data_IF_287582710319
#
_entry.id   IF_287582710319
#
_cell.length_a   1.000
_cell.length_b   1.000
_cell.length_c   1.000
_cell.angle_alpha   90.00
_cell.angle_beta   90.00
_cell.angle_gamma   90.00
#
_symmetry.space_group_name_H-M   'P 1'
#
loop_
_entity.id
_entity.type
_entity.pdbx_description
1 polymer ?
#
# COMPACT_ATOMS: atom_id res chain seq x y z
N UNK A 1 15.29 -25.82 -1.26
CA UNK A 1 15.82 -26.78 -0.47
C UNK A 1 15.54 -26.10 0.50
N UNK A 2 14.96 -26.95 1.63
CA UNK A 2 15.52 -26.81 2.81
C UNK A 2 15.49 -28.39 3.80
N UNK A 3 16.45 -28.46 4.71
CA UNK A 3 16.33 -29.32 5.73
C UNK A 3 15.50 -29.26 6.68
N UNK A 4 14.48 -30.23 7.12
CA UNK A 4 13.80 -30.44 8.81
C UNK A 4 13.98 -31.37 9.58
N UNK A 5 14.44 -31.88 10.30
CA UNK A 5 14.86 -32.93 11.39
C UNK A 5 15.95 -33.68 10.13
N UNK A 6 16.73 -33.48 9.56
CA UNK A 6 17.18 -34.12 8.51
C UNK A 6 16.74 -34.58 7.24
N UNK A 7 16.10 -34.18 7.13
CA UNK A 7 15.45 -34.31 5.76
C UNK A 7 15.21 -33.40 5.14
N UNK A 8 15.78 -33.52 3.37
CA UNK A 8 15.91 -32.36 2.45
C UNK A 8 14.26 -32.42 1.83
N UNK A 9 13.99 -31.73 1.46
CA UNK A 9 12.89 -30.92 0.74
C UNK A 9 12.19 -29.52 0.30
N UNK A 10 11.28 -29.27 -0.57
CA UNK A 10 11.35 -28.04 -1.39
C UNK A 10 10.72 -27.18 -0.30
N UNK A 11 11.54 -26.28 -0.02
CA UNK A 11 10.83 -24.51 0.66
C UNK A 11 9.34 -24.71 0.37
N UNK A 12 8.59 -24.73 1.42
CA UNK A 12 7.89 -23.60 1.04
C UNK A 12 7.52 -22.14 0.61
N UNK A 13 6.02 -22.57 0.04
CA UNK A 13 6.69 -21.08 -1.26
C UNK A 13 5.20 -20.43 -0.97
N UNK A 14 4.08 -20.56 0.00
CA UNK A 14 2.89 -20.09 -0.15
C UNK A 14 1.87 -20.87 -0.28
N UNK A 15 1.17 -21.64 -0.07
CA UNK A 15 -0.30 -22.31 -0.27
C UNK A 15 -0.87 -22.33 -1.95
N UNK A 16 -0.44 -21.23 -2.88
CA UNK A 16 -0.22 -21.38 -4.03
C UNK A 16 0.50 -22.35 -5.22
N UNK A 17 1.53 -22.90 -4.00
CA UNK A 17 2.78 -23.96 -4.53
C UNK A 17 2.77 -25.23 -3.95
N UNK A 18 2.58 -25.02 -2.69
CA UNK A 18 3.05 -26.28 -2.00
C UNK A 18 2.29 -26.06 -0.83
N UNK A 19 2.25 -26.94 0.12
CA UNK A 19 1.78 -27.22 1.79
C UNK A 19 2.53 -26.64 2.55
N UNK A 20 2.15 -26.34 3.73
CA UNK A 20 3.27 -26.34 4.77
C UNK A 20 3.77 -27.06 5.89
N UNK A 21 3.02 -27.82 5.25
CA UNK A 21 3.44 -29.58 6.58
C UNK A 21 4.76 -29.45 6.09
N UNK A 22 5.70 -29.99 7.35
CA UNK A 22 7.14 -30.24 6.82
C UNK A 22 7.24 -31.74 6.35
N UNK A 23 6.57 -32.11 5.32
CA UNK A 23 6.85 -33.38 4.70
C UNK A 23 7.09 -33.54 3.23
N UNK A 24 7.58 -34.46 2.63
CA UNK A 24 7.89 -34.39 1.91
C UNK A 24 6.99 -33.86 0.50
N UNK A 25 5.83 -35.09 0.68
CA UNK A 25 5.03 -34.98 0.06
C UNK A 25 3.75 -33.86 0.10
N UNK A 26 3.92 -32.95 0.99
CA UNK A 26 3.17 -31.87 1.30
C UNK A 26 4.18 -30.55 0.59
N UNK A 27 5.36 -30.61 1.02
CA UNK A 27 6.37 -29.79 -0.23
C UNK A 27 6.34 -29.63 -1.48
N UNK A 28 5.51 -30.88 -1.77
CA UNK A 28 5.62 -30.86 -3.78
C UNK A 28 4.72 -30.07 -4.16
N UNK A 29 5.36 -29.22 -5.26
CA UNK A 29 4.30 -28.09 -5.94
C UNK A 29 3.44 -28.77 -6.25
N UNK A 30 2.08 -27.85 -6.52
CA UNK A 30 0.59 -28.93 -7.21
C UNK A 30 0.13 -27.78 -7.85
N UNK A 31 0.20 -27.72 -9.09
CA UNK A 31 -1.13 -26.88 -9.90
C UNK A 31 -2.22 -26.90 -9.70
N UNK A 32 -3.03 -27.73 -9.30
CA UNK A 32 -4.19 -27.47 -8.66
C UNK A 32 -4.51 -26.53 -7.54
N UNK A 33 -3.57 -25.94 -6.67
CA UNK A 33 -3.62 -25.11 -5.98
C UNK A 33 -4.11 -23.56 -6.21
N UNK A 34 -3.49 -23.39 -7.75
CA UNK A 34 -3.96 -22.07 -8.47
C UNK A 34 -5.50 -21.99 -8.76
N UNK A 35 -5.99 -22.91 -8.60
CA UNK A 35 -7.72 -22.97 -8.60
C UNK A 35 -7.71 -22.82 -7.10
N UNK A 36 -7.69 -23.49 -6.59
CA UNK A 36 -7.84 -23.20 -4.44
C UNK A 36 -7.47 -21.40 -4.22
N UNK A 37 -6.62 -21.44 -4.87
CA UNK A 37 -6.12 -19.52 -4.65
C UNK A 37 -7.11 -18.77 -5.33
N UNK A 38 -7.95 -19.03 -6.52
CA UNK A 38 -8.29 -17.92 -7.24
C UNK A 38 -9.94 -18.13 -6.33
N UNK A 39 -10.15 -19.17 -5.80
CA UNK A 39 -11.76 -19.28 -5.50
C UNK A 39 -11.71 -18.77 -3.84
N UNK A 40 -10.55 -18.64 -2.83
CA UNK A 40 -10.16 -18.14 -1.68
C UNK A 40 -9.93 -16.50 -2.20
N UNK A 41 -9.37 -16.43 -2.91
CA UNK A 41 -9.25 -14.73 -3.42
C UNK A 41 -10.83 -14.16 -3.69
N UNK A 42 -11.40 -14.65 -4.63
CA UNK A 42 -12.71 -13.95 -5.05
C UNK A 42 -13.88 -14.40 -4.18
N UNK A 43 -13.80 -15.14 -2.84
CA UNK A 43 -14.75 -15.27 -1.61
C UNK A 43 -14.01 -14.11 -1.02
N UNK A 44 -12.68 -13.98 -0.43
CA UNK A 44 -12.49 -12.56 0.44
C UNK A 44 -13.02 -11.65 0.25
N UNK A 45 -12.89 -11.56 -1.60
CA UNK A 45 -12.86 -10.08 -1.86
C UNK A 45 -14.31 -9.65 -2.10
N UNK A 46 -15.51 -11.04 -2.26
CA UNK A 46 -16.64 -10.65 -2.29
C UNK A 46 -16.82 -10.46 -0.57
N UNK A 47 -16.42 -10.90 0.08
CA UNK A 47 -16.62 -11.12 2.00
C UNK A 47 -16.61 -9.31 2.15
N UNK A 48 -15.41 -8.93 1.89
CA UNK A 48 -15.01 -7.82 1.58
C UNK A 48 -15.74 -7.06 1.15
N UNK A 49 -16.20 -6.55 0.43
CA UNK A 49 -17.29 -5.55 -0.16
C UNK A 49 -18.68 -6.34 0.20
N UNK A 50 -19.10 -7.07 0.72
CA UNK A 50 -20.45 -7.48 1.26
C UNK A 50 -20.24 -6.78 2.54
N UNK A 51 -19.10 -6.67 3.57
CA UNK A 51 -18.54 -6.05 4.81
C UNK A 51 -18.79 -4.13 4.81
N UNK A 52 -18.33 -4.29 3.77
CA UNK A 52 -18.05 -2.44 3.32
C UNK A 52 -20.14 -2.34 3.25
N UNK A 53 -19.91 -2.67 2.16
CA UNK A 53 -22.05 -2.47 1.91
C UNK A 53 -22.81 -2.36 3.44
N UNK A 54 -22.09 -3.31 4.04
CA UNK A 54 -22.92 -3.71 5.53
C UNK A 54 -23.05 -2.56 6.83
N UNK A 55 -21.94 -1.18 6.23
CA UNK A 55 -22.00 -0.48 7.20
C UNK A 55 -20.24 -0.84 7.90
N UNK A 56 -19.65 -1.32 7.60
CA UNK A 56 -18.62 -1.88 8.44
C UNK A 56 -17.31 -0.93 8.77
N UNK A 57 -17.45 0.06 7.53
CA UNK A 57 -16.34 0.68 7.47
C UNK A 57 -17.48 2.55 7.33
N UNK A 58 -18.21 2.25 8.52
CA UNK A 58 -18.67 3.67 8.75
C UNK A 58 -18.19 4.21 9.81
N UNK A 59 -17.41 5.31 9.48
CA UNK A 59 -17.16 6.26 10.31
C UNK A 59 -18.05 6.86 11.91
N UNK A 60 -19.06 6.65 11.77
CA UNK A 60 -20.12 6.94 12.80
C UNK A 60 -20.04 5.95 13.75
N UNK A 61 -20.21 4.61 13.60
CA UNK A 61 -20.10 3.27 14.18
C UNK A 61 -18.92 2.69 13.70
N UNK A 62 -17.72 2.82 14.40
CA UNK A 62 -16.97 2.37 14.50
C UNK A 62 -16.41 1.21 15.39
N UNK A 63 -16.00 0.11 14.97
CA UNK A 63 -15.94 -1.64 16.24
C UNK A 63 -15.18 -0.77 17.37
N UNK A 64 -14.30 -0.02 17.22
CA UNK A 64 -13.74 -0.11 18.79
C UNK A 64 -13.27 1.47 18.26
N UNK A 65 -13.04 2.74 19.48
CA UNK A 65 -12.10 3.85 19.91
C UNK A 65 -11.38 3.52 20.88
N UNK A 66 -11.26 2.35 21.54
CA UNK A 66 -10.71 2.33 23.18
C UNK A 66 -9.13 2.28 23.04
N UNK A 67 -8.90 2.90 23.90
CA UNK A 67 -7.74 3.17 23.86
C UNK A 67 -6.69 2.39 25.49
N UNK A 68 -7.60 1.26 25.36
CA UNK A 68 -7.41 0.63 26.83
C UNK A 68 -6.51 0.03 26.68
N UNK A 69 -5.23 -0.31 25.56
CA UNK A 69 -4.08 -1.38 25.64
C UNK A 69 -3.14 -0.40 24.97
N UNK A 70 -3.07 1.00 25.35
CA UNK A 70 -2.20 2.15 25.45
C UNK A 70 -1.76 2.15 26.95
N UNK A 71 -0.11 1.44 27.68
CA UNK A 71 -0.09 1.41 28.87
C UNK A 71 0.68 2.77 28.86
N UNK A 72 1.20 3.40 28.48
CA UNK A 72 2.03 4.88 28.76
C UNK A 72 0.62 6.27 29.06
N UNK A 73 0.60 6.77 30.14
CA UNK A 73 0.25 7.56 29.73
C UNK A 73 0.01 8.58 28.97
N UNK A 74 1.28 9.30 28.76
CA UNK A 74 1.00 10.43 27.73
C UNK A 74 1.11 10.30 26.46
N UNK A 75 0.85 9.16 26.35
CA UNK A 75 0.97 8.37 24.56
C UNK A 75 -0.59 8.03 24.45
N UNK A 76 -1.45 7.83 25.33
CA UNK A 76 -2.43 7.31 25.66
C UNK A 76 -3.45 8.90 25.40
N UNK A 77 -2.77 9.58 26.49
CA UNK A 77 -3.84 10.95 26.74
C UNK A 77 -3.12 12.27 24.88
N UNK A 78 -2.72 11.69 24.04
CA UNK A 78 -2.03 12.28 22.90
C UNK A 78 -2.85 12.19 21.96
N UNK A 79 -3.59 10.45 22.10
CA UNK A 79 -3.95 9.52 21.22
C UNK A 79 -6.02 9.63 21.72
N UNK A 80 -6.17 9.97 22.65
CA UNK A 80 -7.42 10.57 23.11
C UNK A 80 -8.36 11.63 22.67
N UNK A 81 -6.82 12.54 22.66
CA UNK A 81 -7.05 14.18 22.15
C UNK A 81 -7.75 13.63 20.31
N UNK A 82 -6.88 13.01 19.99
CA UNK A 82 -7.35 13.06 18.25
C UNK A 82 -8.45 12.42 18.05
N UNK A 83 -8.66 11.14 18.83
CA UNK A 83 -10.12 10.65 18.71
C UNK A 83 -11.02 11.64 19.39
N UNK A 84 -11.17 12.35 20.55
CA UNK A 84 -12.08 13.20 20.45
C UNK A 84 -11.88 14.25 19.55
N UNK A 85 -10.98 14.64 19.05
CA UNK A 85 -11.22 15.73 17.91
C UNK A 85 -12.04 15.18 16.88
N UNK A 86 -11.69 13.98 15.79
CA UNK A 86 -12.35 13.12 15.05
C UNK A 86 -14.16 12.94 15.55
N UNK A 87 -14.49 12.65 16.55
CA UNK A 87 -15.38 12.25 17.16
C UNK A 87 -16.37 13.81 17.42
N UNK A 88 -15.90 14.94 17.25
CA UNK A 88 -16.42 16.26 17.65
C UNK A 88 -16.15 16.81 16.20
N UNK A 89 -15.48 16.47 15.47
CA UNK A 89 -15.72 16.72 13.81
C UNK A 89 -16.58 15.78 12.95
N UNK A 90 -17.16 14.83 13.69
CA UNK A 90 -18.23 13.72 13.32
C UNK A 90 -19.28 14.67 13.39
N UNK A 91 -19.68 14.85 15.17
CA UNK A 91 -20.45 15.58 15.54
C UNK A 91 -21.32 17.03 14.78
N UNK A 92 -20.07 17.49 14.94
CA UNK A 92 -20.36 18.57 13.92
C UNK A 92 -21.12 18.86 12.60
N UNK A 93 -20.17 17.50 11.41
CA UNK A 93 -20.54 17.53 10.61
C UNK A 93 -22.37 16.94 10.48
N UNK A 94 -22.95 16.00 11.23
CA UNK A 94 -24.28 15.76 11.33
C UNK A 94 -25.01 17.23 11.38
N UNK A 95 -24.58 17.67 12.94
CA UNK A 95 -25.06 19.11 13.60
C UNK A 95 -25.12 20.03 12.32
N UNK A 96 -24.36 20.37 11.28
CA UNK A 96 -24.29 21.16 10.31
C UNK A 96 -25.47 20.83 8.91
N UNK A 97 -25.60 19.04 9.12
CA UNK A 97 -26.02 18.79 7.60
C UNK A 97 -25.63 18.19 6.70
N UNK A 98 -24.15 18.84 6.95
CA UNK A 98 -23.15 18.07 5.63
C UNK A 98 -22.50 16.37 5.66
N UNK A 99 -23.29 16.03 6.73
CA UNK A 99 -23.02 14.50 6.54
C UNK A 99 -24.22 13.52 5.95
N UNK A 100 -24.95 14.43 4.86
CA UNK A 100 -25.84 13.84 3.61
C UNK A 100 -25.33 13.43 2.30
N UNK A 101 -24.80 13.89 1.96
CA UNK A 101 -23.52 13.40 1.08
C UNK A 101 -22.62 12.13 1.41
N UNK A 102 -22.60 10.94 0.74
CA UNK A 102 -22.11 10.07 0.70
C UNK A 102 -20.49 10.38 0.92
N UNK A 103 -20.18 10.55 2.32
CA UNK A 103 -18.31 10.58 1.72
C UNK A 103 -18.02 10.02 3.54
N UNK A 104 -18.63 9.78 4.46
CA UNK A 104 -18.48 8.98 5.95
C UNK A 104 -18.64 7.41 6.34
N UNK A 105 -19.82 7.15 5.40
CA UNK A 105 -20.68 5.80 5.59
C UNK A 105 -19.75 4.57 4.81
N UNK A 106 -19.07 4.50 4.16
CA UNK A 106 -18.04 3.72 4.08
C UNK A 106 -16.77 3.98 2.76
N UNK A 107 -15.97 3.31 2.74
CA UNK A 107 -14.65 3.45 2.19
C UNK A 107 -14.53 2.76 1.14
N UNK A 108 -13.12 3.30 -0.05
CA UNK A 108 -13.09 2.29 -1.02
C UNK A 108 -12.04 1.33 -0.62
N UNK A 109 -12.24 0.11 -0.57
CA UNK A 109 -11.06 -0.73 -0.68
C UNK A 109 -10.54 -1.52 -2.05
N UNK A 110 -9.47 -1.27 -1.69
CA UNK A 110 -8.49 -1.91 -3.33
C UNK A 110 -7.12 -2.88 -2.60
N UNK A 111 -7.61 -4.04 -3.71
CA UNK A 111 -6.32 -5.39 -3.07
C UNK A 111 -5.33 -5.11 -4.20
N UNK A 112 -4.71 -5.58 -3.52
CA UNK A 112 -2.44 -6.34 -4.07
C UNK A 112 -2.35 -7.23 -3.46
N UNK A 113 -1.12 -8.23 -4.38
CA UNK A 113 -0.53 -8.87 -4.05
C UNK A 113 0.65 -8.86 -5.03
N UNK A 114 1.91 -9.54 -5.03
CA UNK A 114 3.39 -9.90 -5.54
C UNK A 114 2.99 -10.56 -6.43
N UNK A 115 2.71 -10.08 -7.58
CA UNK A 115 2.86 -10.79 -9.19
C UNK A 115 3.57 -11.51 -9.55
N UNK A 116 4.08 -12.67 -8.52
CA UNK A 116 5.13 -13.73 -8.31
C UNK A 116 4.74 -14.88 -9.00
N UNK A 117 3.87 -15.72 -9.22
CA UNK A 117 3.53 -16.79 -9.94
C UNK A 117 2.45 -16.46 -11.46
N UNK A 118 3.53 -16.11 -12.27
CA UNK A 118 3.01 -15.31 -13.94
C UNK A 118 2.44 -16.43 -14.54
N UNK A 119 2.24 -17.68 -14.38
CA UNK A 119 1.22 -18.93 -14.80
C UNK A 119 -0.33 -18.29 -13.94
N UNK A 120 0.16 -18.05 -13.20
CA UNK A 120 -1.43 -17.49 -12.14
C UNK A 120 -1.58 -16.01 -12.83
N UNK A 121 -0.89 -14.90 -12.80
CA UNK A 121 -0.97 -13.82 -13.56
C UNK A 121 -1.87 -13.66 -14.76
N UNK A 122 -0.80 -14.38 -15.77
CA UNK A 122 -1.12 -14.71 -16.91
C UNK A 122 -2.77 -14.96 -17.16
N UNK A 123 -3.06 -16.27 -16.77
CA UNK A 123 -4.88 -17.27 -16.29
C UNK A 123 -5.32 -15.76 -16.50
N UNK A 124 -5.55 -14.74 -15.17
CA UNK A 124 -6.16 -13.69 -15.13
C UNK A 124 -5.94 -12.30 -15.96
N UNK A 125 -4.94 -12.55 -16.82
CA UNK A 125 -5.08 -11.01 -17.70
C UNK A 125 -6.35 -11.08 -18.67
N UNK A 126 -6.65 -9.72 -18.64
CA UNK A 126 -7.98 -9.92 -19.91
C UNK A 126 -7.65 -8.18 -20.16
N UNK A 127 -7.88 -8.18 -21.55
CA UNK A 127 -8.33 -7.06 -22.89
C UNK A 127 -9.50 -6.61 -22.29
N UNK A 128 -9.15 -5.28 -21.62
CA UNK A 128 -10.36 -4.27 -21.80
C UNK A 128 -10.35 -2.93 -21.81
N UNK A 129 -11.42 -2.39 -21.72
CA UNK A 129 -11.66 -1.12 -21.92
C UNK A 129 -10.81 -0.43 -21.44
N UNK A 130 -9.92 0.75 -21.71
CA UNK A 130 -9.40 2.17 -20.89
C UNK A 130 -10.70 2.49 -19.86
N UNK A 131 -10.53 3.09 -19.01
CA UNK A 131 -11.53 4.30 -17.79
C UNK A 131 -11.72 5.68 -18.72
N UNK A 132 -13.02 5.93 -18.77
CA UNK A 132 -12.68 7.66 -19.23
C UNK A 132 -12.11 8.46 -18.57
N UNK A 133 -11.00 8.85 -19.03
CA UNK A 133 -10.63 10.12 -17.80
C UNK A 133 -11.66 11.02 -17.18
N UNK A 134 -11.70 11.31 -15.95
CA UNK A 134 -12.50 11.88 -15.53
C UNK A 134 -12.18 13.44 -16.24
N UNK A 135 -13.33 14.13 -16.11
CA UNK A 135 -13.33 15.41 -17.36
C UNK A 135 -12.81 16.65 -16.51
N UNK A 136 -12.11 17.40 -16.54
CA UNK A 136 -11.44 18.13 -15.58
C UNK A 136 -12.89 19.26 -15.39
N UNK A 137 -13.15 19.37 -14.04
CA UNK A 137 -14.31 20.05 -13.44
C UNK A 137 -14.04 21.95 -13.82
N UNK A 138 -14.94 21.88 -14.78
CA UNK A 138 -14.73 23.32 -15.23
C UNK A 138 -15.44 24.22 -14.07
N UNK A 139 -14.74 24.82 -13.80
CA UNK A 139 -15.31 25.97 -12.21
C UNK A 139 -16.00 26.72 -12.89
N UNK A 140 -17.07 26.54 -11.95
CA UNK A 140 -18.58 26.95 -12.50
C UNK A 140 -18.42 28.44 -12.11
N UNK A 141 -18.50 29.51 -13.43
CA UNK A 141 -17.94 30.54 -14.21
C UNK A 141 -19.73 31.23 -13.44
N UNK A 142 -19.17 31.80 -12.20
CA UNK A 142 -20.34 32.47 -11.91
C UNK A 142 -19.44 33.77 -12.42
N UNK A 143 -20.18 34.27 -13.77
CA UNK A 143 -20.34 35.40 -14.51
C UNK A 143 -20.71 35.22 -15.85
N UNK A 144 -21.81 35.97 -16.63
CA UNK A 144 -21.69 36.10 -18.23
C UNK A 144 -21.18 36.99 -18.74
N UNK A 145 -19.87 36.21 -19.65
CA UNK A 145 -18.72 37.62 -20.13
C UNK A 145 -19.15 36.48 -21.89
N UNK A 146 -19.57 37.49 -22.73
CA UNK A 146 -19.39 36.99 -24.05
C UNK A 146 -18.74 36.50 -24.65
N UNK A 147 -18.19 35.42 -24.42
CA UNK A 147 -17.00 34.92 -25.89
C UNK A 147 -17.68 33.93 -26.72
N UNK A 148 -17.47 34.03 -27.88
CA UNK A 148 -18.38 33.21 -29.20
C UNK A 148 -17.10 32.06 -29.38
N UNK A 149 -16.98 31.05 -28.33
CA UNK A 149 -15.81 29.78 -28.73
C UNK A 149 -16.23 29.44 -30.07
N UNK A 150 -15.52 29.45 -31.17
CA UNK A 150 -15.71 27.90 -32.22
C UNK A 150 -15.78 26.55 -31.52
N UNK A 151 -16.75 25.95 -31.44
CA UNK A 151 -17.01 24.79 -31.48
C UNK A 151 -16.24 23.71 -32.41
N UNK A 152 -14.70 23.49 -32.66
CA UNK A 152 -14.11 22.06 -32.67
C UNK A 152 -14.63 20.95 -32.15
N UNK A 153 -15.84 20.31 -32.70
CA UNK A 153 -16.43 18.76 -32.50
C UNK A 153 -15.29 18.17 -33.16
N UNK A 154 -13.85 17.42 -32.13
CA UNK A 154 -13.72 16.66 -31.98
C UNK A 154 -14.46 15.03 -31.78
N UNK A 155 -14.58 14.23 -33.34
CA UNK A 155 -15.32 12.92 -33.08
C UNK A 155 -14.59 12.49 -31.72
N UNK A 156 -15.59 11.25 -30.94
CA UNK A 156 -15.24 10.72 -29.97
C UNK A 156 -14.55 9.26 -30.56
N UNK A 157 -13.21 9.71 -30.41
CA UNK A 157 -11.95 8.81 -30.50
C UNK A 157 -12.67 7.42 -29.82
N UNK A 158 -12.69 6.57 -30.63
CA UNK A 158 -13.07 5.11 -29.82
C UNK A 158 -12.43 4.60 -28.38
N UNK A 159 -12.98 4.04 -27.73
CA UNK A 159 -12.48 3.63 -26.35
C UNK A 159 -11.20 2.96 -26.53
N UNK A 160 -9.79 3.04 -25.68
CA UNK A 160 -9.00 2.35 -25.97
C UNK A 160 -8.78 1.13 -24.85
N UNK A 161 -8.06 0.11 -25.83
CA UNK A 161 -8.13 -0.99 -24.74
C UNK A 161 -6.82 -1.67 -24.47
N UNK A 162 -6.90 -1.60 -22.76
CA UNK A 162 -5.23 -2.42 -22.32
C UNK A 162 -5.41 -3.40 -21.82
N UNK A 163 -4.28 -4.77 -21.88
CA UNK A 163 -4.34 -5.63 -21.05
C UNK A 163 -4.12 -5.38 -19.16
N UNK A 164 -5.62 -5.62 -18.38
CA UNK A 164 -5.32 -6.03 -17.28
C UNK A 164 -4.83 -6.93 -16.34
N UNK A 165 -4.20 -7.10 -15.50
CA UNK A 165 -4.45 -8.31 -14.77
C UNK A 165 -5.37 -8.38 -13.53
N UNK A 166 -5.97 -8.94 -13.98
CA UNK A 166 -8.11 -8.68 -13.18
C UNK A 166 -7.59 -10.05 -11.72
N UNK A 167 -6.36 -10.47 -11.57
CA UNK A 167 -6.34 -11.11 -10.11
C UNK A 167 -6.10 -10.27 -9.03
N UNK A 168 -5.62 -8.63 -9.08
CA UNK A 168 -5.52 -7.39 -8.10
C UNK A 168 -5.83 -6.55 -8.78
N UNK A 169 -6.11 -5.33 -8.32
CA UNK A 169 -6.37 -3.66 -8.91
C UNK A 169 -4.99 -3.12 -8.74
N UNK A 170 -3.56 -3.54 -7.48
CA UNK A 170 -2.09 -3.42 -7.70
C UNK A 170 -1.71 -4.65 -7.86
N UNK A 171 -0.22 -4.41 -8.64
CA UNK A 171 0.46 -5.26 -8.40
C UNK A 171 2.02 -5.00 -7.73
N UNK A 172 2.48 -5.81 -7.47
CA UNK A 172 4.17 -5.46 -7.51
C UNK A 172 4.73 -6.67 -8.06
N UNK A 173 6.32 -5.85 -8.20
CA UNK A 173 7.09 -6.56 -8.53
C UNK A 173 8.36 -6.72 -7.37
N UNK A 174 8.65 -7.98 -6.97
CA UNK A 174 9.54 -8.48 -5.67
C UNK A 174 11.07 -7.73 -6.03
N UNK A 175 12.05 -7.58 -4.52
CA UNK A 175 13.03 -7.27 -4.85
C UNK A 175 13.92 -8.18 -5.50
N UNK A 176 13.51 -9.75 -5.26
CA UNK A 176 14.54 -10.90 -5.71
C UNK A 176 13.87 -11.34 -7.10
N UNK A 177 13.21 -10.48 -7.90
CA UNK A 177 12.13 -10.72 -9.33
C UNK A 177 11.98 -9.71 -10.35
N UNK A 178 13.29 -8.39 -9.89
CA UNK A 178 13.30 -7.23 -10.55
C UNK A 178 14.64 -7.32 -11.66
N UNK A 179 14.39 -8.62 -11.95
CA UNK A 179 15.95 -8.50 -12.94
C UNK A 179 15.09 -7.29 -13.99
N UNK A 180 15.96 -6.86 -14.63
CA UNK A 180 15.69 -5.92 -15.99
C UNK A 180 14.96 -6.39 -16.88
N UNK A 181 15.72 -7.76 -17.79
CA UNK A 181 15.48 -8.46 -18.48
C UNK A 181 14.63 -9.76 -18.15
N UNK A 182 14.19 -9.86 -16.86
CA UNK A 182 13.07 -11.41 -16.37
C UNK A 182 11.81 -11.17 -17.07
N UNK A 183 11.62 -12.16 -16.38
CA UNK A 183 10.10 -12.61 -16.65
C UNK A 183 8.94 -11.59 -16.57
N UNK A 184 9.39 -11.04 -15.08
CA UNK A 184 8.45 -10.09 -14.29
C UNK A 184 7.93 -9.10 -14.58
N UNK A 185 9.53 -8.40 -14.90
CA UNK A 185 9.64 -7.10 -15.92
C UNK A 185 9.02 -7.02 -17.01
N UNK A 186 9.13 -8.26 -18.02
CA UNK A 186 8.40 -8.08 -19.35
C UNK A 186 6.77 -8.50 -18.65
N UNK A 187 6.04 -9.13 -17.99
CA UNK A 187 4.80 -8.95 -17.58
C UNK A 187 3.98 -7.52 -17.28
N UNK A 188 5.07 -6.69 -16.61
CA UNK A 188 3.96 -5.31 -16.16
C UNK A 188 4.57 -4.66 -16.67
N UNK A 189 5.50 -4.60 -17.69
CA UNK A 189 5.71 -3.82 -18.72
C UNK A 189 4.26 -3.66 -19.80
N UNK A 190 3.66 -5.08 -19.51
CA UNK A 190 2.36 -4.96 -20.69
C UNK A 190 1.33 -4.84 -19.98
N UNK A 191 1.38 -4.40 -18.44
CA UNK A 191 -0.31 -4.25 -18.07
C UNK A 191 -0.47 -2.83 -17.64
N UNK A 192 -1.81 -2.22 -17.86
CA UNK A 192 -2.26 -1.50 -17.35
C UNK A 192 -2.64 -1.03 -15.67
N UNK A 193 -2.60 -1.62 -15.28
CA UNK A 193 -2.89 -1.70 -13.55
C UNK A 193 -1.67 -0.50 -12.94
N UNK A 194 -2.11 -0.08 -12.03
CA UNK A 194 -0.96 0.35 -10.96
C UNK A 194 -0.29 -0.20 -10.68
N UNK A 195 1.26 -0.03 -10.45
CA UNK A 195 2.56 -1.03 -10.22
C UNK A 195 3.01 -0.93 -9.16
N UNK A 196 3.72 -1.83 -8.52
CA UNK A 196 4.51 -0.86 -7.12
C UNK A 196 6.06 -1.97 -8.08
N UNK A 197 6.70 -1.38 -7.39
CA UNK A 197 8.31 -2.07 -7.68
C UNK A 197 9.09 -1.65 -6.15
N UNK A 198 9.79 -3.06 -5.58
CA UNK A 198 10.33 -3.14 -3.98
C UNK A 198 11.51 -2.59 -4.42
N UNK A 199 12.21 -1.80 -3.48
CA UNK A 199 13.83 -0.94 -3.77
C UNK A 199 14.08 -1.70 -2.42
N UNK A 200 15.34 -2.32 -2.70
CA UNK A 200 16.39 -2.58 -1.45
C UNK A 200 17.52 -2.52 -1.49
N UNK A 201 18.37 -2.72 -0.30
CA UNK A 201 20.06 -2.09 -0.41
C UNK A 201 20.60 -2.28 -1.57
N UNK A 202 20.24 -3.19 -2.14
CA UNK A 202 21.32 -4.24 -3.34
C UNK A 202 20.65 -3.35 -4.76
N UNK A 203 19.70 -2.47 -4.90
CA UNK A 203 19.38 -1.43 -6.35
C UNK A 203 20.54 -0.82 -6.09
N UNK A 204 20.94 -0.51 -7.14
CA UNK A 204 21.78 0.77 -7.69
C UNK A 204 20.62 1.60 -8.62
N UNK A 205 20.64 2.99 -8.56
CA UNK A 205 20.41 3.72 -8.98
C UNK A 205 20.07 4.02 -10.67
N UNK A 206 21.04 3.85 -10.92
CA UNK A 206 20.84 3.30 -12.59
C UNK A 206 20.20 2.15 -13.24
N UNK A 207 20.12 1.11 -11.81
CA UNK A 207 19.29 -0.28 -12.30
C UNK A 207 17.97 0.57 -12.45
N UNK A 208 17.29 1.32 -11.36
CA UNK A 208 16.32 2.03 -11.18
C UNK A 208 16.17 2.45 -11.92
N UNK A 209 16.27 3.69 -12.58
CA UNK A 209 15.90 4.06 -13.81
C UNK A 209 15.77 3.42 -15.28
N UNK A 210 16.54 1.94 -15.41
CA UNK A 210 16.27 1.11 -16.41
C UNK A 210 14.91 0.62 -16.13
N UNK A 211 15.06 0.19 -14.98
CA UNK A 211 13.56 -0.83 -14.94
C UNK A 211 12.38 0.45 -15.42
N UNK A 212 12.63 1.48 -14.38
CA UNK A 212 10.88 2.88 -15.18
C UNK A 212 10.76 3.15 -16.48
N UNK A 213 12.07 3.10 -16.81
CA UNK A 213 12.02 3.51 -18.65
C UNK A 213 11.07 2.06 -19.18
N UNK A 214 11.24 1.11 -18.51
CA UNK A 214 10.45 -0.30 -19.50
C UNK A 214 9.11 -0.18 -18.70
N UNK A 215 9.24 -0.07 -17.48
CA UNK A 215 7.06 -0.35 -17.00
C UNK A 215 6.65 0.87 -17.24
N UNK A 216 7.12 2.22 -17.01
CA UNK A 216 6.57 3.25 -17.52
C UNK A 216 7.42 4.12 -18.42
N UNK A 217 7.11 3.61 -19.61
CA UNK A 217 8.10 4.48 -20.81
C UNK A 217 7.57 5.58 -21.11
N UNK A 218 5.88 6.05 -20.72
CA UNK A 218 5.04 6.93 -21.29
C UNK A 218 5.27 8.25 -19.35
N UNK A 219 6.23 7.89 -18.90
CA UNK A 219 6.01 8.64 -17.58
C UNK A 219 4.98 9.06 -16.96
N UNK A 220 4.12 8.19 -16.92
CA UNK A 220 2.20 8.27 -16.17
C UNK A 220 2.36 8.57 -14.91
N UNK A 221 2.21 9.63 -14.26
CA UNK A 221 2.03 9.81 -12.80
C UNK A 221 0.92 9.32 -12.59
N UNK A 222 1.53 8.33 -11.18
CA UNK A 222 0.78 6.57 -10.52
C UNK A 222 0.78 5.85 -11.12
N UNK A 223 1.84 5.67 -12.17
CA UNK A 223 1.67 4.40 -12.80
C UNK A 223 2.16 3.38 -11.92
N UNK A 224 3.48 4.26 -11.59
CA UNK A 224 4.04 3.21 -10.68
C UNK A 224 4.83 3.91 -8.60
N UNK A 225 4.61 3.38 -8.30
CA UNK A 225 4.71 3.26 -6.95
C UNK A 225 6.36 2.62 -6.59
N UNK A 226 6.96 3.40 -6.20
CA UNK A 226 8.36 2.59 -5.92
C UNK A 226 8.14 2.35 -4.24
N UNK A 227 8.39 0.87 -3.45
CA UNK A 227 8.19 0.47 -2.45
C UNK A 227 9.62 0.21 -1.66
N UNK A 228 10.10 1.30 -0.97
CA UNK A 228 11.47 1.25 0.00
C UNK A 228 11.47 0.25 0.95
N UNK A 229 12.62 -0.63 1.42
CA UNK A 229 12.58 -1.33 2.41
C UNK A 229 14.18 -1.38 2.64
N UNK A 230 14.53 -0.46 3.20
CA UNK A 230 16.44 -0.62 3.25
C UNK A 230 16.69 -0.88 4.60
N UNK A 231 15.78 -1.09 5.55
CA UNK A 231 16.08 -1.11 7.19
C UNK A 231 16.45 -0.01 7.82
N UNK A 232 16.30 0.13 8.91
CA UNK A 232 15.98 1.59 10.03
C UNK A 232 17.85 1.95 9.54
N UNK A 233 18.62 1.46 9.74
CA UNK A 233 19.92 1.49 9.65
C UNK A 233 20.26 1.65 8.50
N UNK A 234 19.82 1.64 7.41
CA UNK A 234 20.70 1.61 5.91
C UNK A 234 19.58 3.24 5.26
N UNK A 235 18.37 3.38 5.40
CA UNK A 235 17.58 4.05 4.68
C UNK A 235 17.87 5.29 4.13
N UNK A 236 19.25 6.06 5.18
CA UNK A 236 20.15 7.16 5.34
C UNK A 236 20.74 7.30 4.59
N UNK A 237 21.51 6.17 4.04
CA UNK A 237 22.50 5.81 3.16
C UNK A 237 21.75 5.72 1.57
N UNK A 238 20.58 5.12 1.65
CA UNK A 238 20.31 4.91 0.43
C UNK A 238 19.37 5.60 -0.42
N UNK A 239 18.09 6.11 0.11
CA UNK A 239 17.20 6.78 -0.56
C UNK A 239 17.42 7.86 -0.57
N UNK A 240 18.39 8.62 -0.39
CA UNK A 240 18.64 10.39 -1.15
C UNK A 240 19.21 10.27 -2.48
N UNK A 241 20.42 9.32 -2.64
CA UNK A 241 21.04 9.08 -4.18
C UNK A 241 19.48 8.39 -4.83
N UNK A 242 18.72 7.72 -4.61
CA UNK A 242 17.46 6.69 -5.17
C UNK A 242 16.46 7.94 -5.74
N UNK A 243 16.08 9.13 -4.58
CA UNK A 243 15.24 10.51 -4.71
C UNK A 243 16.10 11.08 -6.42
N UNK A 244 17.31 11.41 -6.00
CA UNK A 244 17.87 12.18 -6.93
C UNK A 244 18.28 11.51 -8.18
N UNK A 245 17.81 10.27 -8.18
CA UNK A 245 17.97 9.77 -9.67
C UNK A 245 16.77 9.61 -10.56
N UNK A 246 15.94 9.38 -9.73
CA UNK A 246 14.53 9.46 -9.97
C UNK A 246 14.13 10.62 -10.34
N UNK A 247 14.01 11.75 -9.87
CA UNK A 247 14.40 12.82 -10.02
C UNK A 247 14.70 13.26 -11.58
N UNK A 248 16.18 13.03 -11.62
CA UNK A 248 16.83 13.22 -13.16
C UNK A 248 16.30 12.71 -14.07
N UNK A 249 15.65 11.59 -13.95
CA UNK A 249 15.15 10.73 -15.27
C UNK A 249 13.75 11.45 -15.36
N UNK A 250 13.02 12.30 -14.66
CA UNK A 250 11.96 12.42 -15.15
C UNK A 250 10.41 11.93 -15.01
N UNK A 251 11.32 10.87 -13.86
CA UNK A 251 9.87 9.98 -13.42
C UNK A 251 9.14 10.42 -12.22
N UNK A 252 7.89 10.65 -12.06
CA UNK A 252 7.18 11.26 -10.95
C UNK A 252 6.81 9.79 -10.13
N UNK A 253 7.89 9.15 -8.97
CA UNK A 253 6.76 7.88 -8.43
C UNK A 253 6.40 8.44 -7.46
N UNK A 254 6.05 7.79 -6.90
CA UNK A 254 4.83 7.21 -5.45
C UNK A 254 5.71 6.21 -4.68
N UNK A 255 6.10 6.69 -3.35
CA UNK A 255 6.58 5.62 -2.64
C UNK A 255 6.01 5.44 -1.40
N UNK A 256 6.83 4.25 -0.22
CA UNK A 256 6.50 3.47 0.59
C UNK A 256 7.54 2.79 1.35
N UNK A 257 7.36 2.16 2.58
CA UNK A 257 7.47 1.99 3.84
C UNK A 257 8.43 0.72 4.26
N UNK A 258 8.80 0.01 4.85
CA UNK A 258 9.23 -0.57 6.32
C UNK A 258 10.31 -0.17 7.30
N UNK A 259 10.47 -0.88 8.44
CA UNK A 259 11.62 -0.88 9.88
C UNK A 259 11.00 0.07 10.83
N UNK A 260 10.14 -0.12 11.58
CA UNK A 260 8.55 0.43 11.06
C UNK A 260 8.75 2.00 11.70
N UNK A 261 9.31 2.68 12.78
CA UNK A 261 8.88 3.52 13.31
C UNK A 261 9.87 4.69 12.73
N UNK A 262 10.94 3.96 13.15
CA UNK A 262 12.62 4.69 12.80
C UNK A 262 12.66 5.15 11.30
N UNK A 263 12.44 4.14 10.67
CA UNK A 263 12.57 4.34 9.38
C UNK A 263 12.01 5.58 8.88
N UNK A 264 10.05 4.91 9.51
CA UNK A 264 9.22 5.96 8.88
C UNK A 264 9.76 7.42 9.51
N UNK A 265 10.07 7.85 10.67
CA UNK A 265 10.55 9.07 10.68
C UNK A 265 11.80 9.75 9.82
N UNK A 266 12.79 8.68 9.73
CA UNK A 266 13.69 9.36 8.97
C UNK A 266 13.59 9.09 7.22
N UNK A 267 12.32 8.60 6.38
CA UNK A 267 11.70 8.30 5.43
C UNK A 267 11.25 10.04 5.14
N UNK A 268 10.24 10.42 5.91
CA UNK A 268 9.47 11.23 6.45
C UNK A 268 10.62 12.33 6.04
N UNK A 269 11.69 12.79 6.75
CA UNK A 269 12.93 14.00 7.13
C UNK A 269 13.66 14.11 5.78
N UNK A 270 13.98 12.81 5.17
CA UNK A 270 14.65 12.41 3.83
C UNK A 270 14.04 13.29 2.73
N UNK A 271 12.16 12.94 2.59
CA UNK A 271 11.65 13.54 1.92
C UNK A 271 11.42 14.82 2.06
N UNK A 272 11.03 15.47 3.48
CA UNK A 272 11.26 16.87 3.25
C UNK A 272 12.58 17.60 2.87
N UNK A 273 13.64 16.90 3.08
CA UNK A 273 14.79 18.00 2.72
C UNK A 273 15.26 17.35 1.54
N UNK A 274 14.53 16.49 0.52
CA UNK A 274 14.70 16.47 -0.94
C UNK A 274 13.24 17.36 -1.48
N UNK A 275 12.53 17.88 -0.77
CA UNK A 275 11.46 18.82 -1.64
C UNK A 275 10.55 17.91 -2.19
N UNK A 276 10.39 16.32 -1.63
CA UNK A 276 9.79 15.53 -2.38
C UNK A 276 8.63 15.35 -1.29
N UNK A 277 7.36 14.20 -1.73
CA UNK A 277 6.61 13.86 -0.99
C UNK A 277 6.07 12.53 -0.29
N UNK A 278 6.13 11.89 0.51
CA UNK A 278 5.62 10.48 1.08
C UNK A 278 4.57 9.89 0.56
N UNK A 279 4.50 9.44 0.00
CA UNK A 279 2.63 8.87 -0.99
C UNK A 279 2.26 7.81 -0.11
N UNK A 280 2.81 7.21 0.53
CA UNK A 280 1.95 6.14 1.47
C UNK A 280 2.57 5.11 2.27
N UNK A 281 1.88 4.14 2.79
CA UNK A 281 2.72 2.61 3.65
C UNK A 281 1.94 1.81 3.20
N UNK A 282 3.11 0.75 3.12
CA UNK A 282 2.80 -0.74 3.09
C UNK A 282 3.17 -1.74 3.96
N UNK A 283 2.19 -2.06 4.93
CA UNK A 283 2.63 -2.81 6.22
C UNK A 283 2.47 -4.29 6.62
N UNK A 284 3.04 -5.41 6.42
CA UNK A 284 2.19 -6.56 7.16
C UNK A 284 1.57 -6.55 8.51
N UNK A 285 0.44 -6.42 8.38
CA UNK A 285 -0.44 -6.70 9.67
C UNK A 285 -1.43 -7.43 10.12
N UNK A 286 -2.01 -7.32 10.94
CA UNK A 286 -3.10 -9.00 11.54
C UNK A 286 -3.75 -7.80 12.60
N UNK A 287 -5.24 -7.88 12.21
CA UNK A 287 -6.53 -7.74 13.20
C UNK A 287 -6.05 -8.41 14.68
N UNK A 288 -5.53 -9.61 14.50
CA UNK A 288 -5.37 -10.33 15.91
C UNK A 288 -4.27 -9.98 16.37
N UNK A 289 -4.56 -10.18 18.05
CA UNK A 289 -3.84 -9.98 19.07
C UNK A 289 -2.53 -10.77 18.79
N UNK A 290 -1.27 -11.18 17.95
CA UNK A 290 -0.42 -11.77 17.53
C UNK A 290 0.58 -10.97 18.17
N UNK A 291 1.89 -11.72 18.63
CA UNK A 291 3.05 -11.07 19.18
C UNK A 291 4.28 -11.99 18.20
N UNK A 292 4.47 -11.27 17.24
CA UNK A 292 5.28 -10.85 15.96
C UNK A 292 6.41 -10.21 15.82
N UNK A 293 5.99 -8.89 16.48
CA UNK A 293 6.57 -7.85 16.32
C UNK A 293 7.25 -7.09 17.53
N UNK A 294 8.34 -6.94 17.95
CA UNK A 294 8.41 -6.47 19.41
C UNK A 294 7.89 -4.79 19.51
N UNK A 295 8.11 -4.34 20.86
CA UNK A 295 8.00 -2.97 20.86
C UNK A 295 6.58 -2.75 21.14
N UNK A 296 6.04 -1.32 20.34
CA UNK A 296 4.71 -0.82 20.70
C UNK A 296 4.27 -0.41 21.99
N UNK A 297 3.21 0.32 22.06
CA UNK A 297 2.29 0.62 23.31
C UNK A 297 2.51 -0.22 24.35
N UNK A 298 2.01 -1.88 23.94
CA UNK A 298 2.03 -2.58 24.57
C UNK A 298 3.30 -3.38 25.12
N UNK A 299 4.58 -2.61 24.92
CA UNK A 299 5.57 -3.50 25.54
C UNK A 299 6.22 -4.41 25.19
N UNK A 300 5.95 -5.34 24.38
CA UNK A 300 6.12 -6.79 24.07
C UNK A 300 7.49 -6.79 24.20
N UNK A 301 7.86 -7.80 24.32
CA UNK A 301 9.58 -8.16 24.15
C UNK A 301 9.57 -9.73 23.34
N UNK A 302 10.92 -9.55 23.49
CA UNK A 302 11.42 -10.70 22.65
C UNK A 302 11.24 -12.33 23.50
N UNK A 303 10.72 -12.11 24.65
CA UNK A 303 10.45 -13.47 25.64
C UNK A 303 9.09 -13.56 25.37
N UNK A 304 8.23 -12.35 25.10
CA UNK A 304 6.77 -12.72 24.72
C UNK A 304 6.58 -13.23 23.35
N UNK A 305 7.42 -13.22 22.46
CA UNK A 305 7.26 -13.84 20.96
C UNK A 305 6.73 -15.07 20.74
N UNK A 306 7.09 -15.98 21.92
CA UNK A 306 6.81 -17.37 21.94
C UNK A 306 5.63 -17.38 22.19
N UNK A 307 4.51 -16.05 23.04
CA UNK A 307 3.30 -17.08 23.16
C UNK A 307 2.12 -17.17 21.90
N UNK A 308 2.17 -16.20 20.86
CA UNK A 308 0.87 -16.44 19.76
C UNK A 308 1.88 -15.41 18.40
N UNK A 309 3.12 -16.32 18.20
CA UNK A 309 3.89 -16.32 16.86
C UNK A 309 2.48 -17.18 16.13
N UNK A 310 2.38 -16.52 15.12
CA UNK A 310 1.50 -17.08 13.89
C UNK A 310 1.45 -17.26 12.54
N UNK A 311 2.14 -16.10 12.31
CA UNK A 311 3.00 -16.36 10.63
C UNK A 311 4.39 -17.07 10.47
N UNK A 312 4.03 -17.51 9.40
CA UNK A 312 5.36 -18.35 9.07
C UNK A 312 6.18 -17.64 7.77
N UNK A 313 5.79 -16.21 7.57
CA UNK A 313 6.72 -15.34 6.66
C UNK A 313 7.42 -13.80 7.57
N UNK A 314 7.13 -12.85 7.21
CA UNK A 314 7.65 -12.08 7.83
C UNK A 314 6.60 -11.65 9.05
N UNK A 315 7.09 -11.01 10.10
CA UNK A 315 6.49 -11.01 11.43
C UNK A 315 5.04 -9.65 10.98
N UNK A 316 4.33 -9.68 11.23
CA UNK A 316 3.07 -8.41 11.37
C UNK A 316 3.02 -7.71 12.62
N UNK A 317 2.37 -6.71 12.40
CA UNK A 317 1.96 -5.62 13.16
C UNK A 317 0.81 -6.19 13.64
N UNK A 318 0.44 -6.46 15.30
CA UNK A 318 -0.96 -6.68 15.84
C UNK A 318 -1.86 -5.74 15.49
N UNK A 319 -3.14 -5.49 15.93
CA UNK A 319 -4.18 -4.81 15.93
C UNK A 319 -4.04 -3.24 16.37
N UNK A 320 -3.03 -3.24 17.75
CA UNK A 320 -2.57 -2.08 18.65
C UNK A 320 -1.71 -1.67 18.41
N UNK A 321 -0.73 -2.24 17.49
CA UNK A 321 0.92 -1.76 16.82
C UNK A 321 0.32 -0.72 15.54
N UNK A 322 -0.61 -1.39 14.95
CA UNK A 322 -0.93 -0.38 13.39
C UNK A 322 -1.45 0.19 14.11
N UNK A 323 -2.46 0.14 14.70
CA UNK A 323 -3.49 1.94 15.20
C UNK A 323 -2.40 2.75 16.28
N UNK A 324 -1.30 2.26 16.81
CA UNK A 324 -0.18 3.14 17.07
C UNK A 324 0.45 4.02 15.95
N UNK A 325 1.07 2.97 15.28
CA UNK A 325 1.31 3.84 13.86
C UNK A 325 0.40 4.44 12.92
N UNK A 326 -0.45 4.56 12.84
CA UNK A 326 -1.65 5.49 12.19
C UNK A 326 -1.93 6.68 12.72
N UNK A 327 -1.38 6.67 14.14
CA UNK A 327 -1.28 7.93 15.46
C UNK A 327 -0.11 8.83 15.08
N UNK A 328 0.80 7.84 15.13
CA UNK A 328 2.09 8.67 15.29
C UNK A 328 2.06 9.49 13.90
N UNK A 329 1.84 8.53 12.24
CA UNK A 329 1.84 9.19 11.28
C UNK A 329 0.74 10.42 11.27
N UNK A 330 -0.62 10.57 11.56
CA UNK A 330 -1.62 11.61 11.78
C UNK A 330 -0.34 12.46 12.84
N UNK A 331 0.19 12.31 13.71
CA UNK A 331 0.58 13.35 14.40
C UNK A 331 1.97 14.25 13.70
N UNK A 332 2.97 13.53 12.94
CA UNK A 332 3.57 13.91 12.07
C UNK A 332 3.51 15.08 11.50
N UNK A 333 2.40 15.01 10.71
CA UNK A 333 1.79 15.70 9.29
C UNK A 333 1.22 16.72 10.17
N UNK A 334 0.18 16.76 10.95
CA UNK A 334 0.67 18.02 12.28
C UNK A 334 1.29 19.21 12.54
N UNK A 335 2.44 18.32 12.75
CA UNK A 335 3.49 19.11 13.31
C UNK A 335 4.30 19.70 12.11
N UNK A 336 4.09 19.38 10.80
CA UNK A 336 4.37 20.20 9.27
C UNK A 336 3.72 21.16 9.09
N UNK A 337 2.06 21.19 9.36
CA UNK A 337 1.28 22.32 9.41
C UNK A 337 1.75 23.53 9.91
N UNK A 338 1.49 22.90 10.95
CA UNK A 338 1.71 24.07 12.17
C UNK A 338 3.27 24.80 12.19
N UNK A 339 4.16 24.32 11.69
CA UNK A 339 5.37 24.67 11.64
C UNK A 339 5.66 25.86 9.90
N UNK A 340 4.51 25.42 9.23
CA UNK A 340 4.70 26.18 7.48
C UNK A 340 3.55 27.47 7.49
N UNK A 341 2.83 26.99 8.62
CA UNK A 341 2.02 28.72 9.43
C UNK A 341 2.93 29.47 10.05
N UNK A 342 3.89 29.16 10.58
CA UNK A 342 4.92 29.81 11.65
C UNK A 342 5.73 30.97 10.40
N UNK A 343 6.06 30.02 9.13
CA UNK A 343 7.34 30.10 8.09
C UNK A 343 6.66 31.49 7.28
N UNK A 344 5.12 31.63 7.37
CA UNK A 344 4.29 31.97 6.44
C UNK A 344 3.60 33.70 7.36
N UNK A 345 4.30 34.19 8.43
CA UNK A 345 4.09 35.47 8.64
C UNK A 345 5.48 36.33 9.03
#
# INVERSE_FOLDING_TARGET
MEVVNGIEMPSFRGDNINGFDATPESRRPDPSRLVSAYFHSAATLNYLRASLSSGLADLHSPLDWGLGHVITPSIKEKYERIVSRVKDALRFMQTVGIDTDRGVETVDIYTSHEGLLLEYEQSLTRLLKDPIPPQPHQPTAVHPSTTTTTTTTSKPTAPTKSYYATSSHFLWIGDRTRQLNGAHVEFFRGIANPVGIKIGPSMTPTELTQILDVVNPAREIGKVTLISRYGAAKIAAHLPAQIAAVQASGHLPTRDFNDILSELRQALAIHRAAGSFLGGMHLELTGEAVTECVGGAAGLTEEGLGERYTTFCDPRLNEKQALELAFLVAGFYRELDESDDMNSI
#
